data_IF_930658597813
#
_entry.id   IF_930658597813
#
_cell.length_a   1.000
_cell.length_b   1.000
_cell.length_c   1.000
_cell.angle_alpha   90.00
_cell.angle_beta   90.00
_cell.angle_gamma   90.00
#
_symmetry.space_group_name_H-M   'P 1'
#
loop_
_entity.id
_entity.type
_entity.pdbx_description
1 polymer ?
#
# COMPACT_ATOMS: atom_id res chain seq x y z
N UNK A 1 18.37 1.71 4.47
CA UNK A 1 17.09 -0.01 4.47
C UNK A 1 16.04 0.49 4.81
N UNK A 2 15.06 0.03 4.36
CA UNK A 2 13.49 0.39 4.52
C UNK A 2 12.90 -0.73 5.34
N UNK A 3 12.32 -0.23 6.68
CA UNK A 3 11.51 -0.64 7.63
C UNK A 3 10.64 -1.11 7.50
N UNK A 4 10.53 -2.44 8.48
CA UNK A 4 9.70 -3.60 8.78
C UNK A 4 9.04 -3.34 9.84
N UNK A 5 7.80 -3.07 10.29
CA UNK A 5 7.13 -3.30 11.02
C UNK A 5 5.59 -4.27 11.13
N UNK A 6 4.90 -4.38 12.41
CA UNK A 6 3.97 -4.99 12.70
C UNK A 6 2.77 -4.39 12.69
N UNK A 7 1.84 -4.58 11.80
CA UNK A 7 0.05 -4.03 12.29
C UNK A 7 -0.17 -4.97 13.57
N UNK A 8 -0.86 -4.12 14.82
CA UNK A 8 -0.92 -4.79 16.05
C UNK A 8 -2.20 -5.36 15.67
N UNK A 9 -3.14 -5.38 14.40
CA UNK A 9 -4.56 -5.94 14.54
C UNK A 9 -3.82 -7.54 14.19
N UNK A 10 -2.71 -7.72 13.54
CA UNK A 10 -1.81 -9.07 13.41
C UNK A 10 -2.27 -9.83 14.29
N UNK A 11 -2.14 -9.71 15.56
CA UNK A 11 -1.90 -10.40 16.92
C UNK A 11 -3.30 -10.81 17.37
N UNK A 12 -4.52 -9.98 16.81
CA UNK A 12 -5.83 -10.30 17.27
C UNK A 12 -6.38 -12.14 17.49
N UNK A 13 -6.91 -11.99 18.40
CA UNK A 13 -7.71 -11.29 19.70
C UNK A 13 -6.67 -11.35 20.74
N UNK A 14 -5.65 -11.19 20.67
CA UNK A 14 -4.51 -10.57 21.70
C UNK A 14 -5.05 -8.93 21.97
N UNK A 15 -4.17 -8.25 22.75
CA UNK A 15 -4.10 -6.70 23.19
C UNK A 15 -3.18 -6.21 21.83
N UNK A 16 -3.15 -4.96 22.27
CA UNK A 16 -2.53 -3.69 21.79
C UNK A 16 -0.90 -3.94 22.33
N UNK A 17 -0.67 -4.21 23.90
CA UNK A 17 0.44 -4.78 24.14
C UNK A 17 1.36 -5.74 23.76
N UNK A 18 0.54 -7.18 23.34
CA UNK A 18 1.35 -8.18 23.04
C UNK A 18 1.74 -8.05 21.43
N UNK A 19 0.95 -6.77 20.63
CA UNK A 19 1.55 -6.60 19.01
C UNK A 19 2.95 -5.89 19.33
N UNK A 20 3.41 -4.94 20.20
CA UNK A 20 4.72 -4.52 20.54
C UNK A 20 5.19 -6.32 21.06
N UNK A 21 5.18 -6.45 22.07
CA UNK A 21 5.87 -7.61 22.68
C UNK A 21 6.33 -8.90 21.29
N UNK A 22 5.39 -9.49 20.68
CA UNK A 22 5.54 -10.36 19.58
C UNK A 22 6.30 -9.18 18.24
N UNK A 23 5.90 -8.53 18.11
CA UNK A 23 6.59 -7.42 17.33
C UNK A 23 8.60 -7.48 17.50
N UNK A 24 8.84 -7.11 18.90
CA UNK A 24 10.06 -7.53 18.88
C UNK A 24 10.65 -9.01 19.16
N UNK A 25 10.17 -10.28 19.45
CA UNK A 25 10.39 -11.26 19.28
C UNK A 25 10.46 -11.67 17.92
N UNK A 26 9.19 -11.26 17.17
CA UNK A 26 9.76 -11.90 15.77
C UNK A 26 10.73 -11.25 14.63
N UNK A 27 11.17 -9.93 15.54
CA UNK A 27 12.85 -9.27 15.00
C UNK A 27 11.38 -8.14 13.98
N UNK A 28 10.85 -7.44 14.23
CA UNK A 28 10.55 -6.47 12.93
C UNK A 28 11.01 -4.95 13.95
N UNK A 29 11.00 -4.32 12.96
CA UNK A 29 11.49 -3.02 13.89
C UNK A 29 10.69 -1.77 13.78
N UNK A 30 9.63 -2.13 14.06
CA UNK A 30 8.76 -1.29 15.21
C UNK A 30 7.29 -1.43 14.82
N UNK A 31 6.37 -1.27 15.17
CA UNK A 31 4.56 -1.31 14.84
C UNK A 31 3.66 -0.28 14.37
N UNK A 32 3.19 -0.78 13.85
CA UNK A 32 1.77 0.40 13.68
C UNK A 32 0.81 -0.20 14.41
N UNK A 33 -0.11 0.82 15.04
CA UNK A 33 -0.95 0.86 16.09
C UNK A 33 -2.82 0.87 15.15
N UNK A 34 -3.30 -0.29 15.03
CA UNK A 34 -4.34 0.09 14.61
C UNK A 34 -5.27 0.33 15.71
N UNK A 35 -6.15 1.75 15.64
CA UNK A 35 -7.14 2.25 16.55
C UNK A 35 -8.16 1.64 16.55
N UNK A 36 -8.37 0.64 18.09
CA UNK A 36 -9.25 0.02 17.81
C UNK A 36 -10.48 0.14 19.07
N UNK A 37 -11.70 -0.28 19.65
CA UNK A 37 -12.63 -0.09 21.08
C UNK A 37 -11.30 -0.19 22.15
N UNK A 38 -10.27 -1.34 22.17
CA UNK A 38 -9.60 -1.20 22.89
C UNK A 38 -9.15 0.35 23.63
N UNK A 39 -9.14 0.66 24.68
CA UNK A 39 -8.83 2.06 25.03
C UNK A 39 -7.40 2.34 24.62
N UNK A 40 -6.59 1.53 25.38
CA UNK A 40 -5.07 1.62 25.11
C UNK A 40 -4.14 1.91 23.83
N UNK A 41 -4.87 1.38 22.53
CA UNK A 41 -4.91 1.60 21.28
C UNK A 41 -4.69 3.40 21.29
N UNK A 42 -5.36 4.16 22.13
CA UNK A 42 -5.95 5.53 21.71
C UNK A 42 -5.15 6.69 22.73
N UNK A 43 -4.40 5.94 23.74
CA UNK A 43 -3.93 6.74 25.08
C UNK A 43 -1.97 6.38 24.47
N UNK A 44 -1.96 7.71 24.42
CA UNK A 44 -0.50 8.11 23.98
C UNK A 44 0.72 7.50 25.48
N UNK A 45 -0.01 7.93 26.15
CA UNK A 45 0.95 7.41 27.43
C UNK A 45 1.57 5.53 27.42
N UNK A 46 0.00 5.32 27.33
CA UNK A 46 0.46 3.51 27.27
C UNK A 46 1.02 3.21 26.14
N UNK A 47 0.65 3.72 25.39
CA UNK A 47 1.32 3.42 23.20
C UNK A 47 3.26 3.48 23.72
N UNK A 48 3.40 4.55 24.11
CA UNK A 48 4.67 5.05 24.85
C UNK A 48 5.39 4.00 25.79
N UNK A 49 4.79 3.95 26.97
CA UNK A 49 5.19 3.01 27.67
C UNK A 49 5.75 1.39 27.10
N UNK A 50 4.74 1.59 26.39
CA UNK A 50 4.88 -0.05 25.17
C UNK A 50 6.37 0.07 24.42
N UNK A 51 6.16 1.19 23.71
CA UNK A 51 7.19 1.40 22.89
C UNK A 51 8.78 1.40 23.54
N UNK A 52 8.72 1.96 24.64
CA UNK A 52 9.60 2.02 25.35
C UNK A 52 10.29 0.56 25.93
N UNK A 53 9.45 -0.17 26.46
CA UNK A 53 9.40 -1.09 27.11
C UNK A 53 9.96 -2.48 26.30
N UNK A 54 9.31 -2.61 25.10
CA UNK A 54 9.74 -3.37 23.74
C UNK A 54 10.19 -2.93 23.40
N UNK A 55 11.08 -1.77 23.10
CA UNK A 55 12.14 -1.55 21.89
C UNK A 55 11.69 -1.11 20.29
N UNK A 56 10.35 -0.78 20.59
CA UNK A 56 9.30 -0.95 19.15
C UNK A 56 8.83 0.37 19.05
N UNK A 57 9.36 1.10 18.27
CA UNK A 57 8.96 2.51 17.80
C UNK A 57 7.94 2.05 17.38
N UNK A 58 6.73 3.62 17.07
CA UNK A 58 5.43 3.10 16.63
C UNK A 58 5.73 4.26 15.19
N UNK A 59 5.46 3.19 13.83
CA UNK A 59 6.03 3.46 12.91
C UNK A 59 4.73 4.23 12.02
N UNK A 60 3.52 4.11 12.31
CA UNK A 60 2.41 4.34 11.50
C UNK A 60 1.06 4.00 13.00
N UNK A 61 0.19 5.33 12.80
CA UNK A 61 -1.50 4.89 13.56
C UNK A 61 -2.25 4.66 12.52
N UNK A 62 -3.33 3.73 12.31
CA UNK A 62 -4.09 2.77 11.34
C UNK A 62 -5.13 3.68 11.83
N UNK A 63 -5.94 4.74 11.13
CA UNK A 63 -7.12 5.28 11.84
C UNK A 63 -8.45 3.99 12.31
N UNK A 64 -9.32 4.37 12.93
CA UNK A 64 -10.39 3.45 13.27
C UNK A 64 -11.15 2.75 11.95
N UNK A 65 -11.52 2.03 11.62
CA UNK A 65 -12.03 1.40 10.99
C UNK A 65 -13.45 1.48 10.70
N UNK A 66 -14.35 2.13 10.34
CA UNK A 66 -15.78 2.67 10.61
C UNK A 66 -16.60 1.70 10.86
N UNK A 67 -16.84 0.24 10.35
CA UNK A 67 -17.52 -0.47 10.90
C UNK A 67 -17.51 -1.33 12.19
N UNK A 68 -16.48 -1.38 12.37
CA UNK A 68 -15.86 -2.33 13.78
C UNK A 68 -16.05 -1.07 14.75
N UNK A 69 -15.38 0.17 14.65
CA UNK A 69 -15.70 1.07 15.76
C UNK A 69 -15.97 2.50 15.37
N UNK A 70 -17.05 2.24 15.14
CA UNK A 70 -18.45 2.94 15.22
C UNK A 70 -17.94 3.99 16.22
N UNK A 71 -18.30 3.78 17.03
CA UNK A 71 -18.06 4.98 18.64
C UNK A 71 -17.02 5.04 19.16
N UNK A 72 -15.50 4.61 18.34
CA UNK A 72 -14.02 5.35 18.41
C UNK A 72 -14.32 6.75 18.09
N UNK A 73 -13.86 8.03 19.77
CA UNK A 73 -13.70 8.67 19.42
C UNK A 73 -15.18 9.50 18.76
N UNK A 74 -16.26 9.17 18.80
CA UNK A 74 -17.84 9.28 18.68
C UNK A 74 -17.97 9.29 17.00
N UNK A 75 -18.95 9.52 16.17
CA UNK A 75 -19.63 9.28 15.07
C UNK A 75 -18.75 10.17 13.91
N UNK A 76 -18.60 11.40 14.13
CA UNK A 76 -18.17 12.00 13.20
C UNK A 76 -16.60 11.93 12.54
N UNK A 77 -16.57 11.38 11.25
CA UNK A 77 -15.48 11.14 10.64
C UNK A 77 -14.27 11.77 10.39
N UNK A 78 -14.79 13.09 10.51
CA UNK A 78 -13.76 14.51 10.28
C UNK A 78 -13.19 14.37 12.08
N UNK A 79 -13.73 14.78 13.14
CA UNK A 79 -13.24 14.28 14.00
C UNK A 79 -12.34 12.57 14.48
N UNK A 80 -12.68 11.66 13.99
CA UNK A 80 -11.85 10.69 14.07
C UNK A 80 -10.22 10.44 13.22
N UNK A 81 -10.32 11.27 11.92
CA UNK A 81 -9.49 11.43 10.84
C UNK A 81 -8.42 12.50 11.38
N UNK A 82 -8.68 13.75 12.23
CA UNK A 82 -8.01 14.24 13.30
C UNK A 82 -7.45 13.91 14.32
N UNK A 83 -8.10 13.19 15.26
CA UNK A 83 -7.52 12.62 16.44
C UNK A 83 -6.54 11.31 16.01
N UNK A 84 -6.96 10.53 15.19
CA UNK A 84 -6.05 9.49 14.46
C UNK A 84 -4.56 10.89 14.27
N UNK A 85 -4.48 11.62 13.63
CA UNK A 85 -3.42 12.82 13.58
C UNK A 85 -2.93 13.24 14.84
N UNK A 86 -3.40 14.02 15.20
CA UNK A 86 -2.80 13.48 17.20
C UNK A 86 -2.40 13.19 17.52
N UNK A 87 -3.00 12.05 17.60
CA UNK A 87 -2.42 10.36 18.23
C UNK A 87 -0.94 10.66 17.61
N UNK A 88 -0.94 10.31 16.23
CA UNK A 88 0.26 10.24 16.01
C UNK A 88 1.66 11.13 15.67
N UNK A 89 1.07 12.28 16.18
CA UNK A 89 2.12 12.99 16.46
C UNK A 89 2.53 13.20 17.65
N UNK A 90 1.49 12.91 18.87
CA UNK A 90 1.42 12.39 20.46
C UNK A 90 2.50 11.53 20.70
N UNK A 91 2.64 10.43 19.52
CA UNK A 91 3.87 8.91 19.59
C UNK A 91 4.89 9.09 18.85
N UNK A 92 5.04 10.26 17.78
CA UNK A 92 6.35 10.37 17.16
C UNK A 92 6.14 9.53 15.32
N UNK A 93 4.56 8.86 15.59
CA UNK A 93 4.51 8.35 14.13
C UNK A 93 4.54 9.35 13.16
N UNK A 94 5.29 8.70 12.13
CA UNK A 94 5.02 10.07 10.61
C UNK A 94 3.86 9.93 9.96
N UNK A 95 3.40 8.37 10.24
CA UNK A 95 1.85 8.23 8.99
C UNK A 95 1.04 8.17 9.93
N UNK A 96 -0.23 8.08 9.30
CA UNK A 96 -1.65 7.66 9.70
C UNK A 96 -2.18 7.26 8.26
N UNK A 97 -2.53 5.75 8.46
CA UNK A 97 -3.28 5.19 7.41
C UNK A 97 -4.80 5.44 7.44
N UNK A 98 -5.94 5.35 6.29
CA UNK A 98 -7.04 6.05 6.47
C UNK A 98 -7.67 5.04 5.47
N UNK A 99 -8.66 4.14 5.24
CA UNK A 99 -9.50 3.98 4.61
C UNK A 99 -10.32 5.06 3.43
N UNK A 100 -10.80 5.04 2.38
CA UNK A 100 -11.78 6.13 1.56
C UNK A 100 -13.08 5.77 2.66
N UNK A 101 -13.67 6.92 2.63
CA UNK A 101 -15.03 6.84 3.51
C UNK A 101 -16.71 6.00 2.11
N UNK A 102 -17.22 5.32 3.37
CA UNK A 102 -18.36 4.93 2.55
C UNK A 102 -19.36 6.24 1.87
N UNK A 103 -19.55 5.70 0.87
CA UNK A 103 -20.51 6.81 0.06
C UNK A 103 -21.88 7.54 1.16
N UNK A 104 -22.32 6.50 2.33
CA UNK A 104 -23.52 7.02 3.10
C UNK A 104 -22.99 8.03 4.43
N UNK A 105 -21.62 8.36 4.28
CA UNK A 105 -20.88 9.06 5.11
C UNK A 105 -20.85 10.79 4.50
N UNK A 106 -21.68 10.95 3.81
CA UNK A 106 -21.82 12.29 3.28
C UNK A 106 -21.34 13.41 2.84
N UNK A 107 -21.10 14.22 3.62
CA UNK A 107 -20.29 15.45 3.42
C UNK A 107 -19.10 14.87 3.25
N UNK A 108 -18.48 14.00 4.18
CA UNK A 108 -16.95 13.63 4.88
C UNK A 108 -16.61 13.39 3.13
N UNK A 109 -17.53 12.38 3.00
CA UNK A 109 -17.16 11.31 1.48
C UNK A 109 -16.79 11.99 0.26
N UNK A 110 -17.43 13.35 -0.20
CA UNK A 110 -17.68 14.31 -0.85
C UNK A 110 -16.18 15.23 -0.66
N UNK A 111 -15.36 14.95 0.45
CA UNK A 111 -14.54 16.21 0.52
C UNK A 111 -13.03 15.47 1.05
N UNK A 112 -13.35 14.10 0.99
CA UNK A 112 -12.54 13.12 1.67
C UNK A 112 -11.23 13.93 1.13
N UNK A 113 -10.54 13.76 0.05
CA UNK A 113 -8.93 13.92 -0.08
C UNK A 113 -9.00 15.78 0.20
N UNK A 114 -9.82 16.46 0.30
CA UNK A 114 -9.65 17.91 0.99
C UNK A 114 -9.50 17.74 2.13
N UNK A 115 -10.11 16.94 2.80
CA UNK A 115 -10.11 16.69 4.64
C UNK A 115 -8.83 15.92 5.01
N UNK A 116 -8.25 14.96 3.80
CA UNK A 116 -6.60 15.02 4.00
C UNK A 116 -5.71 15.34 4.05
N UNK A 117 -5.51 16.55 3.12
CA UNK A 117 -4.83 17.52 2.62
C UNK A 117 -4.65 18.51 3.86
N UNK A 118 -5.61 18.92 4.60
CA UNK A 118 -6.06 19.76 5.83
C UNK A 118 -5.51 18.97 7.13
N UNK A 119 -5.67 17.61 6.79
CA UNK A 119 -4.81 17.05 8.16
C UNK A 119 -3.34 17.16 8.09
N UNK A 120 -2.88 16.95 6.80
CA UNK A 120 -1.64 16.48 6.99
C UNK A 120 -1.34 17.89 7.00
N UNK A 121 -2.00 19.71 6.66
CA UNK A 121 -1.08 20.32 6.74
C UNK A 121 -1.42 20.86 8.30
N UNK A 122 -2.28 20.58 8.91
CA UNK A 122 -2.72 21.06 10.03
C UNK A 122 -1.61 20.26 11.30
N UNK A 123 -1.42 19.02 11.16
CA UNK A 123 -0.22 18.20 12.05
C UNK A 123 1.08 17.83 11.43
N UNK A 124 1.48 17.96 10.46
CA UNK A 124 2.36 17.97 9.87
C UNK A 124 2.81 16.23 9.90
N UNK A 125 1.67 15.45 9.82
CA UNK A 125 1.82 14.01 9.25
C UNK A 125 1.67 13.57 8.03
N UNK A 126 2.15 12.53 6.96
CA UNK A 126 1.34 12.05 6.33
C UNK A 126 0.28 11.19 6.87
N UNK A 127 -0.90 11.24 5.40
CA UNK A 127 -1.99 10.59 5.49
C UNK A 127 -2.06 9.82 4.77
N UNK A 128 -1.81 8.36 4.58
CA UNK A 128 -1.92 7.52 3.17
C UNK A 128 -2.87 6.89 3.82
N UNK A 129 -3.39 7.41 2.30
CA UNK A 129 -5.20 6.49 1.50
C UNK A 129 -4.80 5.33 1.26
N UNK A 130 -5.56 4.43 1.79
CA UNK A 130 -5.44 2.58 1.67
C UNK A 130 -6.09 2.00 0.09
N UNK A 131 -5.66 1.64 -0.62
CA UNK A 131 -6.53 0.93 -1.68
C UNK A 131 -7.60 -0.23 -0.70
N UNK A 132 -8.76 -0.12 -1.22
CA UNK A 132 -9.70 -0.93 -1.23
C UNK A 132 -10.14 -1.86 -2.23
N UNK A 133 -11.38 -2.97 -1.59
CA UNK A 133 -12.18 -3.34 -2.71
C UNK A 133 -13.78 -3.42 -2.80
N UNK A 134 -14.27 -4.19 -4.07
CA UNK A 134 -15.88 -3.86 -4.18
C UNK A 134 -16.05 -4.54 -2.81
N UNK A 135 -17.24 -4.01 -2.28
CA UNK A 135 -18.25 -4.29 -1.36
C UNK A 135 -19.44 -5.21 -2.23
N UNK A 136 -19.16 -6.79 -2.09
CA UNK A 136 -20.23 -7.40 -2.90
C UNK A 136 -21.57 -7.74 -1.66
N UNK A 137 -22.36 -7.29 -1.60
CA UNK A 137 -23.46 -7.73 -0.70
C UNK A 137 -25.00 -8.30 -1.72
N UNK A 138 -24.82 -9.76 -1.27
CA UNK A 138 -26.05 -10.27 -2.51
C UNK A 138 -26.24 -10.08 -4.18
N UNK A 139 -24.87 -10.16 -4.31
CA UNK A 139 -24.76 -10.72 -6.14
C UNK A 139 -24.93 -9.11 -6.67
N UNK A 140 -25.33 -7.99 -5.49
CA UNK A 140 -24.92 -6.59 -6.15
C UNK A 140 -23.14 -6.09 -6.23
N UNK A 141 -22.77 -5.91 -7.15
CA UNK A 141 -21.58 -5.26 -7.57
C UNK A 141 -21.92 -3.51 -6.96
N UNK A 142 -21.55 -3.01 -5.45
CA UNK A 142 -21.57 -1.70 -5.38
C UNK A 142 -20.67 -1.13 -4.76
N UNK A 143 -20.10 -0.48 -5.55
CA UNK A 143 -19.04 0.53 -5.01
C UNK A 143 -19.42 1.65 -3.65
N UNK A 144 -19.15 0.88 -2.59
CA UNK A 144 -19.84 1.35 -1.94
C UNK A 144 -18.51 2.67 -1.14
N UNK A 145 -17.65 2.69 -1.46
CA UNK A 145 -16.56 3.60 -1.22
C UNK A 145 -16.57 5.12 -2.13
N UNK A 146 -16.29 6.34 -1.87
CA UNK A 146 -16.09 7.18 -2.46
C UNK A 146 -15.02 8.23 -2.04
N UNK A 147 -14.08 8.99 -2.80
CA UNK A 147 -14.41 8.71 -3.87
C UNK A 147 -14.04 7.23 -4.80
N UNK A 148 -13.63 6.62 -4.19
CA UNK A 148 -13.64 5.38 -5.12
C UNK A 148 -12.38 4.88 -4.39
N UNK A 149 -11.97 3.34 -4.66
CA UNK A 149 -11.32 2.43 -4.17
C UNK A 149 -10.00 2.16 -4.33
N UNK A 150 -9.50 2.85 -5.48
CA UNK A 150 -7.96 3.08 -6.22
C UNK A 150 -7.28 4.98 -5.17
N UNK A 151 -6.57 4.14 -4.63
CA UNK A 151 -6.02 5.92 -4.56
C UNK A 151 -5.19 6.29 -5.47
N UNK A 152 -4.88 5.80 -6.51
CA UNK A 152 -3.85 6.17 -7.54
C UNK A 152 -5.40 7.41 -8.71
N UNK A 153 -6.24 6.89 -8.45
CA UNK A 153 -7.25 7.75 -9.42
C UNK A 153 -7.93 9.15 -8.19
N UNK A 154 -7.26 9.05 -6.84
CA UNK A 154 -7.65 10.10 -6.28
C UNK A 154 -6.71 11.55 -6.13
N UNK A 155 -6.95 12.66 -5.99
CA UNK A 155 -6.04 13.94 -5.18
C UNK A 155 -5.76 13.90 -4.03
N UNK A 156 -4.67 12.84 -3.60
CA UNK A 156 -4.20 12.71 -2.47
C UNK A 156 -2.42 12.29 -2.60
N UNK A 157 -1.43 13.28 -1.25
CA UNK A 157 -0.10 13.38 -1.23
C UNK A 157 0.47 12.21 -1.12
N UNK A 158 -0.16 11.08 0.17
CA UNK A 158 0.57 9.82 0.14
C UNK A 158 -0.65 8.77 0.12
N UNK A 159 -0.31 7.68 -0.10
CA UNK A 159 -0.91 6.19 -0.19
C UNK A 159 -0.51 5.20 0.50
N UNK A 160 -1.31 4.24 0.67
CA UNK A 160 -0.86 2.73 1.43
C UNK A 160 -1.38 1.72 0.11
N UNK A 161 -0.67 0.90 -0.31
CA UNK A 161 -0.88 -0.13 -1.18
C UNK A 161 -1.09 -1.29 -0.15
N UNK A 162 -2.38 -2.23 0.13
CA UNK A 162 -2.73 -3.19 0.31
C UNK A 162 -2.60 -4.14 -0.62
N UNK A 163 -2.01 -5.62 -0.45
CA UNK A 163 -1.87 -6.63 -1.20
C UNK A 163 -3.70 -7.31 -1.03
N UNK A 164 -4.10 -7.73 0.19
CA UNK A 164 -4.83 -8.44 -0.23
C UNK A 164 -5.87 -7.93 -0.44
N UNK A 165 -6.29 -6.86 -0.42
CA UNK A 165 -7.12 -5.82 -0.84
C UNK A 165 -6.84 -5.45 -2.73
N UNK A 166 -5.98 -5.34 -3.44
CA UNK A 166 -5.73 -5.73 -3.97
C UNK A 166 -6.06 -6.92 -5.63
N UNK A 167 -5.75 -7.95 -4.73
CA UNK A 167 -6.67 -9.68 -5.02
C UNK A 167 -7.75 -9.50 -5.01
N UNK A 168 -8.75 -8.91 -3.70
CA UNK A 168 -10.31 -8.71 -3.90
C UNK A 168 -10.65 -7.94 -4.89
N UNK A 169 -9.74 -6.83 -5.40
CA UNK A 169 -10.34 -5.65 -6.40
C UNK A 169 -9.96 -6.38 -7.87
N UNK A 170 -8.97 -7.51 -7.59
CA UNK A 170 -9.06 -8.02 -9.17
C UNK A 170 -7.76 -6.69 -10.10
N UNK A 171 -7.29 -5.77 -8.76
CA UNK A 171 -6.19 -5.09 -9.50
C UNK A 171 -4.77 -5.24 -9.14
N UNK A 172 -4.11 -5.37 -10.55
CA UNK A 172 -3.00 -5.62 -10.69
C UNK A 172 -1.54 -4.80 -9.56
N UNK A 173 -1.10 -5.19 -8.53
CA UNK A 173 -0.96 -4.42 -7.44
C UNK A 173 1.04 -3.91 -7.66
N UNK A 174 1.39 -5.04 -9.42
CA UNK A 174 2.70 -4.16 -9.47
C UNK A 174 2.13 -2.81 -10.05
N UNK A 175 1.23 -3.01 -10.89
CA UNK A 175 0.33 -1.27 -11.98
C UNK A 175 0.04 -0.59 -10.98
N UNK A 176 -0.47 -0.99 -9.54
CA UNK A 176 -1.10 0.29 -8.55
C UNK A 176 0.45 0.72 -8.50
N UNK A 177 1.12 0.41 -7.89
CA UNK A 177 2.85 0.23 -7.25
C UNK A 177 3.19 1.34 -8.04
N UNK A 178 3.25 1.09 -9.30
CA UNK A 178 4.20 2.06 -10.38
C UNK A 178 3.48 3.12 -10.77
N UNK A 179 2.22 3.37 -10.63
CA UNK A 179 1.01 4.04 -10.89
C UNK A 179 0.83 5.53 -9.52
N UNK A 180 0.95 4.56 -8.26
CA UNK A 180 0.98 5.88 -6.96
C UNK A 180 2.47 6.30 -7.39
N UNK A 181 4.00 5.76 -7.58
CA UNK A 181 5.24 6.42 -7.91
C UNK A 181 5.24 6.75 -6.29
N UNK A 182 5.66 8.47 -6.39
CA UNK A 182 6.47 8.83 -4.93
C UNK A 182 5.33 8.88 -4.11
N UNK A 183 4.13 8.78 -4.41
CA UNK A 183 3.08 8.92 -3.58
C UNK A 183 2.64 7.67 -2.61
N UNK A 184 3.19 6.52 -3.14
CA UNK A 184 3.35 5.54 -2.07
C UNK A 184 4.52 5.50 -1.03
N UNK A 185 4.09 5.65 0.68
CA UNK A 185 4.38 5.70 1.26
C UNK A 185 4.66 4.96 2.62
N UNK A 186 3.79 4.23 2.56
CA UNK A 186 3.31 2.73 3.29
C UNK A 186 2.66 1.40 2.38
N UNK A 187 3.05 0.63 2.99
CA UNK A 187 2.80 -0.84 2.35
C UNK A 187 1.98 -1.59 3.42
N UNK A 188 1.21 -2.26 2.76
CA UNK A 188 0.76 -2.98 4.34
C UNK A 188 1.30 -5.02 3.48
N UNK A 189 1.75 -5.72 4.16
CA UNK A 189 2.68 -7.15 3.56
C UNK A 189 1.74 -7.70 4.38
N UNK A 190 0.95 -8.06 3.11
CA UNK A 190 -0.36 -9.57 2.85
C UNK A 190 -0.02 -9.83 2.14
N UNK A 191 -0.57 -10.93 1.68
CA UNK A 191 -1.25 -11.92 0.40
C UNK A 191 -2.49 -11.96 0.52
N UNK A 192 -3.06 -12.21 -0.59
CA UNK A 192 -4.21 -12.51 -1.41
C UNK A 192 -4.86 -13.31 -2.27
N UNK A 193 -6.10 -13.78 -2.24
CA UNK A 193 -6.72 -14.93 -3.41
C UNK A 193 -7.47 -13.90 -4.29
N UNK A 194 -7.94 -13.88 -5.19
CA UNK A 194 -8.58 -13.76 -5.77
C UNK A 194 -9.76 -13.71 -5.59
N UNK A 195 -11.22 -12.83 -5.66
CA UNK A 195 -12.20 -13.62 -5.19
C UNK A 195 -12.76 -14.61 -6.02
N UNK A 196 -12.79 -15.79 -5.33
CA UNK A 196 -13.96 -16.24 -6.65
C UNK A 196 -15.41 -16.02 -6.83
N UNK A 197 -16.55 -16.06 -7.61
CA UNK A 197 -17.60 -15.38 -7.40
C UNK A 197 -18.69 -15.89 -6.53
N UNK A 198 -18.97 -14.46 -5.43
CA UNK A 198 -19.90 -14.97 -4.71
C UNK A 198 -18.41 -15.45 -2.91
N UNK A 199 -17.78 -14.64 -3.36
CA UNK A 199 -16.82 -15.22 -1.86
C UNK A 199 -15.74 -13.75 -1.89
N UNK A 200 -15.80 -12.91 -1.05
CA UNK A 200 -15.28 -11.99 -0.78
C UNK A 200 -14.65 -12.27 0.40
N UNK A 201 -14.05 -12.95 0.78
CA UNK A 201 -13.01 -12.76 2.32
C UNK A 201 -11.58 -12.25 2.38
N UNK A 202 -11.71 -10.72 2.91
CA UNK A 202 -10.52 -10.13 3.10
C UNK A 202 -9.61 -11.40 3.90
N UNK A 203 -8.47 -11.60 3.21
CA UNK A 203 -7.76 -13.00 3.57
C UNK A 203 -6.57 -12.54 4.40
N UNK A 204 -5.83 -11.62 4.18
CA UNK A 204 -5.08 -11.17 4.74
C UNK A 204 -3.70 -12.62 5.17
N UNK A 205 -3.14 -13.03 3.65
CA UNK A 205 -2.56 -14.26 4.09
C UNK A 205 -1.15 -14.02 4.30
N UNK A 206 0.04 -15.19 4.71
CA UNK A 206 1.54 -14.53 4.75
C UNK A 206 2.12 -14.30 3.25
N UNK A 207 2.97 -13.50 2.98
CA UNK A 207 3.70 -13.33 1.78
C UNK A 207 4.11 -14.74 1.45
N UNK A 208 3.48 -14.98 -0.06
CA UNK A 208 4.05 -16.01 -0.75
C UNK A 208 2.81 -16.96 -0.46
N UNK A 209 1.86 -16.56 0.05
CA UNK A 209 0.73 -17.56 0.27
C UNK A 209 -0.76 -17.53 -0.56
N UNK A 210 -0.64 -16.61 -0.76
CA UNK A 210 -1.26 -16.14 -2.06
C UNK A 210 -0.84 -15.74 -3.47
N UNK A 211 -1.56 -15.42 -4.15
CA UNK A 211 -1.37 -15.36 -5.74
C UNK A 211 -0.65 -13.69 -5.92
N UNK A 212 -0.63 -12.62 -5.18
CA UNK A 212 0.11 -11.20 -5.62
C UNK A 212 1.33 -11.53 -5.91
N UNK A 213 2.04 -10.71 -6.52
CA UNK A 213 3.45 -10.62 -6.90
C UNK A 213 4.37 -9.66 -5.54
N UNK A 214 4.21 -10.15 -4.15
CA UNK A 214 4.64 -9.60 -3.08
C UNK A 214 6.39 -8.96 -3.22
N UNK A 215 6.78 -10.15 -3.47
CA UNK A 215 8.08 -11.03 -3.74
C UNK A 215 8.67 -9.47 -4.72
N UNK A 216 8.21 -9.49 -5.89
CA UNK A 216 8.26 -8.66 -7.24
C UNK A 216 8.23 -6.94 -6.94
N UNK A 217 7.18 -6.79 -5.89
CA UNK A 217 6.97 -5.68 -5.79
C UNK A 217 8.06 -5.12 -4.97
N UNK A 218 8.55 -6.05 -3.71
CA UNK A 218 9.28 -5.67 -2.65
C UNK A 218 10.63 -5.36 -3.26
N UNK A 219 11.02 -6.45 -4.24
CA UNK A 219 12.15 -6.04 -4.99
C UNK A 219 11.89 -4.82 -5.67
N UNK A 220 11.16 -4.44 -6.73
CA UNK A 220 11.14 -2.89 -7.36
C UNK A 220 11.56 -2.06 -6.42
N UNK A 221 10.67 -1.85 -5.50
CA UNK A 221 10.81 -0.93 -4.32
C UNK A 221 11.75 -0.91 -4.00
N UNK A 222 12.79 -1.89 -3.62
CA UNK A 222 14.01 -1.44 -2.64
C UNK A 222 14.93 -1.15 -4.08
N UNK A 223 14.95 -1.65 -5.23
CA UNK A 223 15.85 -1.15 -6.47
C UNK A 223 15.68 0.02 -6.80
N UNK A 224 14.49 1.14 -6.40
CA UNK A 224 14.63 1.95 -6.42
C UNK A 224 14.90 3.06 -5.64
N UNK A 225 14.96 2.80 -4.87
CA UNK A 225 15.55 3.19 -3.42
C UNK A 225 14.43 3.98 -3.04
N UNK A 226 13.06 3.13 -2.68
CA UNK A 226 11.69 3.42 -1.77
C UNK A 226 11.97 3.79 -0.31
N UNK A 227 12.11 5.18 -0.06
CA UNK A 227 11.82 4.99 1.52
C UNK A 227 10.63 5.35 2.19
N UNK A 228 9.78 4.59 1.85
CA UNK A 228 8.37 3.88 2.76
C UNK A 228 8.70 2.84 4.11
N UNK A 229 7.22 2.63 4.43
CA UNK A 229 7.28 1.31 5.62
C UNK A 229 6.69 0.41 4.78
N UNK A 230 6.71 -0.51 5.16
CA UNK A 230 6.38 -2.29 4.62
C UNK A 230 6.19 -2.22 6.47
N UNK A 231 4.92 -2.71 6.35
CA UNK A 231 4.03 -3.09 7.78
C UNK A 231 3.26 -4.65 7.05
N UNK A 232 3.92 -5.66 8.12
CA UNK A 232 2.97 -6.52 8.06
C UNK A 232 1.70 -6.53 8.79
N UNK A 233 0.67 -6.99 7.79
CA UNK A 233 -0.87 -7.10 8.60
C UNK A 233 -1.77 -8.83 7.75
N UNK A 234 -1.05 -9.49 8.84
CA UNK A 234 -1.15 -10.83 8.49
C UNK A 234 -2.43 -11.43 9.58
N UNK A 235 -3.21 -12.10 9.08
CA UNK A 235 -4.36 -12.76 10.36
C UNK A 235 -3.33 -14.28 10.49
N UNK A 236 -3.22 -13.64 11.98
CA UNK A 236 -2.33 -14.85 12.58
C UNK A 236 -3.34 -15.45 13.83
N UNK A 237 -5.04 -15.80 13.49
CA UNK A 237 -6.36 -15.74 14.54
C UNK A 237 -5.64 -17.46 14.63
N UNK A 238 -5.64 -17.97 13.28
CA UNK A 238 -5.56 -19.33 13.21
C UNK A 238 -4.36 -20.18 14.20
N UNK A 239 -3.40 -19.47 14.61
CA UNK A 239 -2.18 -20.21 15.36
C UNK A 239 -2.65 -20.76 16.62
N UNK A 240 -2.75 -22.17 16.36
CA UNK A 240 -2.64 -22.86 17.49
C UNK A 240 -2.06 -23.04 18.75
N UNK A 241 -0.56 -21.72 18.92
CA UNK A 241 -0.65 -21.38 20.06
C UNK A 241 0.25 -20.69 19.90
N UNK A 242 1.31 -19.52 21.53
CA UNK A 242 2.20 -18.58 21.28
C UNK A 242 3.18 -18.69 20.20
N UNK A 243 3.76 -19.97 20.77
CA UNK A 243 4.70 -20.03 19.30
C UNK A 243 4.86 -20.31 17.99
N UNK A 244 3.12 -20.77 17.92
CA UNK A 244 2.87 -20.88 16.52
C UNK A 244 2.67 -19.70 15.71
N UNK A 245 1.69 -18.67 16.82
CA UNK A 245 1.58 -17.18 15.83
C UNK A 245 3.36 -16.45 15.75
N UNK A 246 4.22 -16.62 16.65
CA UNK A 246 5.68 -15.83 16.55
C UNK A 246 6.17 -16.34 15.13
N UNK A 247 6.10 -18.03 15.42
CA UNK A 247 6.58 -18.48 13.90
C UNK A 247 5.89 -18.08 12.74
N UNK A 248 4.66 -17.76 12.31
CA UNK A 248 3.95 -17.29 10.98
C UNK A 248 4.43 -15.54 11.31
N UNK A 249 4.69 -14.83 12.29
CA UNK A 249 5.14 -13.47 12.48
C UNK A 249 6.84 -13.41 11.85
N UNK A 250 7.42 -14.48 12.61
CA UNK A 250 9.41 -14.50 11.94
C UNK A 250 9.19 -14.39 10.53
N UNK A 251 8.50 -15.85 10.17
CA UNK A 251 8.04 -15.78 8.50
C UNK A 251 7.72 -15.12 7.75
N UNK A 252 6.82 -14.13 8.13
CA UNK A 252 6.53 -13.12 7.25
C UNK A 252 7.87 -11.86 7.39
N UNK A 253 8.43 -11.29 8.37
CA UNK A 253 9.44 -10.47 8.42
C UNK A 253 10.80 -10.92 7.83
N UNK A 254 10.62 -12.11 7.69
CA UNK A 254 12.06 -12.83 7.27
C UNK A 254 11.73 -12.70 5.74
N UNK A 255 10.63 -13.06 5.03
CA UNK A 255 10.06 -12.87 3.70
C UNK A 255 10.29 -11.43 3.47
N UNK A 256 10.09 -10.54 3.89
CA UNK A 256 10.45 -9.30 3.73
C UNK A 256 11.32 -8.87 3.56
N UNK A 257 12.27 -8.75 4.84
CA UNK A 257 13.77 -8.99 4.76
C UNK A 257 14.46 -9.24 3.34
N UNK A 258 14.01 -10.95 2.75
CA UNK A 258 14.86 -11.48 2.05
C UNK A 258 14.60 -10.31 0.22
N UNK A 259 13.31 -10.10 0.36
CA UNK A 259 12.92 -9.55 -0.61
C UNK A 259 12.89 -7.80 -1.03
N UNK A 260 13.36 -7.41 0.25
CA UNK A 260 13.86 -6.11 0.63
C UNK A 260 15.42 -5.53 0.39
N UNK A 261 16.21 -7.09 0.63
CA UNK A 261 18.05 -6.58 0.38
C UNK A 261 17.92 -6.58 -1.29
N UNK A 262 18.80 -5.54 -1.22
CA UNK A 262 19.66 -5.06 -2.97
C UNK A 262 20.53 -5.95 -3.16
N UNK A 263 20.59 -6.68 -4.31
CA UNK A 263 21.81 -7.54 -4.37
C UNK A 263 22.93 -6.23 -5.04
N UNK A 264 23.45 -6.27 -4.15
CA UNK A 264 24.86 -5.24 -5.11
C UNK A 264 25.65 -5.51 -6.28
N UNK A 265 25.02 -6.92 -6.35
CA UNK A 265 26.27 -7.72 -7.48
C UNK A 265 25.45 -7.36 -8.44
N UNK A 266 24.41 -7.37 -9.06
CA UNK A 266 23.53 -7.00 -10.32
C UNK A 266 23.67 -5.22 -10.90
N UNK A 267 24.71 -4.58 -10.20
CA UNK A 267 24.55 -2.89 -10.86
C UNK A 267 25.88 -2.97 -11.88
N UNK A 268 26.90 -4.27 -12.17
CA UNK A 268 28.09 -3.99 -12.57
C UNK A 268 27.94 -5.05 -14.36
N UNK A 269 27.02 -5.01 -14.44
CA UNK A 269 26.42 -5.66 -15.73
C UNK A 269 26.33 -4.62 -17.08
N UNK A 270 26.05 -3.33 -16.82
CA UNK A 270 25.20 -2.98 -17.77
C UNK A 270 26.53 -1.64 -18.70
N UNK A 271 27.60 -1.72 -17.73
CA UNK A 271 28.98 -0.82 -18.06
C UNK A 271 29.98 -0.68 -19.49
N UNK A 272 29.64 -2.02 -20.18
CA UNK A 272 30.77 -2.32 -20.88
C UNK A 272 30.65 -2.88 -21.91
N UNK A 273 29.56 -2.13 -22.42
CA UNK A 273 29.19 -2.30 -24.44
C UNK A 273 28.96 -1.45 -24.95
N UNK A 274 29.72 -0.13 -24.93
CA UNK A 274 29.78 1.02 -25.43
C UNK A 274 30.75 1.18 -26.03
N UNK A 275 31.89 0.59 -25.60
CA UNK A 275 33.63 1.05 -26.29
C UNK A 275 34.59 0.44 -26.99
N UNK A 276 33.76 -0.53 -27.88
CA UNK A 276 34.80 -1.15 -29.22
C UNK A 276 33.66 -0.92 -30.50
N UNK A 277 33.83 0.34 -31.23
CA UNK A 277 33.76 0.71 -32.49
C UNK A 277 33.86 1.35 -33.10
N UNK A 278 35.31 1.79 -32.90
CA UNK A 278 35.63 3.04 -33.94
C UNK A 278 37.45 2.77 -34.58
N UNK A 279 37.11 1.60 -35.40
CA UNK A 279 38.65 2.14 -36.28
C UNK A 279 38.21 1.23 -37.66
N UNK A 280 38.19 1.69 -38.83
CA UNK A 280 37.97 1.09 -39.90
C UNK A 280 37.97 2.32 -41.03
N UNK A 281 38.62 1.89 -41.97
CA UNK A 281 39.38 3.15 -42.87
C UNK A 281 38.32 3.38 -44.30
N UNK A 282 38.36 4.60 -44.66
CA UNK A 282 38.01 5.00 -46.08
C UNK A 282 37.79 4.62 -47.22
N UNK A 283 37.03 4.73 -47.87
CA UNK A 283 36.90 4.18 -49.31
C UNK A 283 35.87 4.69 -50.31
N UNK A 284 36.19 5.90 -51.00
CA UNK A 284 35.03 6.28 -51.42
C UNK A 284 34.65 6.07 -53.18
N UNK A 285 33.79 6.54 -53.69
CA UNK A 285 33.10 6.60 -54.70
C UNK A 285 31.94 6.61 -55.17
N UNK A 286 31.40 7.78 -55.68
CA UNK A 286 30.30 8.12 -57.08
C UNK A 286 29.27 7.31 -56.94
N UNK A 287 27.83 8.23 -57.57
CA UNK A 287 27.10 8.12 -58.83
C UNK A 287 26.00 7.99 -58.76
N UNK A 288 24.97 8.97 -59.21
CA UNK A 288 24.33 9.39 -59.74
C UNK A 288 22.90 8.36 -59.69
N UNK A 289 21.72 9.39 -59.55
CA UNK A 289 20.56 9.95 -60.90
C UNK A 289 19.42 9.14 -60.44
N UNK A 290 18.40 10.24 -60.19
CA UNK A 290 17.03 10.49 -61.01
C UNK A 290 16.08 8.93 -60.93
N UNK A 291 14.54 9.71 -60.48
CA UNK A 291 13.53 9.65 -61.15
C UNK A 291 12.79 9.34 -59.75
N UNK A 292 11.73 10.34 -59.91
CA UNK A 292 10.48 10.98 -60.28
C UNK A 292 9.20 10.27 -60.03
N UNK A 293 8.23 10.60 -59.51
CA UNK A 293 6.98 11.08 -59.53
C UNK A 293 5.89 10.49 -59.77
N UNK A 294 5.05 11.32 -59.33
CA UNK A 294 3.35 10.43 -59.60
C UNK A 294 2.81 10.25 -57.99
N UNK A 295 1.58 10.85 -58.01
CA UNK A 295 0.45 11.85 -57.80
C UNK A 295 -0.68 10.86 -57.85
N UNK A 296 -1.62 11.02 -57.04
CA UNK A 296 -2.98 11.24 -57.13
C UNK A 296 -4.00 9.99 -56.91
N UNK A 297 -5.01 10.04 -56.38
CA UNK A 297 -6.22 10.85 -56.29
C UNK A 297 -7.34 10.40 -55.14
N UNK A 298 -8.03 11.07 -54.78
CA UNK A 298 -9.08 11.20 -54.11
C UNK A 298 -10.36 10.52 -54.65
N UNK A 299 -11.38 10.65 -53.43
CA UNK A 299 -12.85 10.10 -53.68
C UNK A 299 -13.28 8.92 -52.57
N UNK A 300 -14.31 9.74 -51.78
CA UNK A 300 -15.15 10.58 -51.60
C UNK A 300 -15.80 9.35 -50.53
N UNK A 301 -16.95 10.29 -49.55
CA UNK A 301 -17.46 9.79 -48.39
C UNK A 301 -19.12 9.85 -49.58
N UNK A 302 -20.07 9.50 -49.27
CA UNK A 302 -20.95 9.74 -48.17
C UNK A 302 -22.25 8.84 -46.86
N UNK A 303 -22.40 9.72 -46.02
CA UNK A 303 -23.24 9.31 -45.38
C UNK A 303 -24.90 7.99 -45.95
N UNK A 304 -25.20 7.83 -44.93
CA UNK A 304 -26.82 8.28 -44.22
C UNK A 304 -27.18 7.26 -43.15
N UNK A 305 -28.61 7.91 -42.18
CA UNK A 305 -29.36 7.43 -41.58
C UNK A 305 -29.28 5.77 -41.29
N UNK A 306 -30.07 5.53 -39.84
CA UNK A 306 -30.90 6.02 -39.32
C UNK A 306 -31.68 4.61 -38.77
N UNK A 307 -32.04 4.77 -37.85
CA UNK A 307 -33.49 4.10 -36.73
C UNK A 307 -32.75 4.03 -35.18
#
# INVERSE_FOLDING_TARGET
MIKVGLSTISVFPKGVEDGFRLSREAGFDGVEVMVTTDAKTRSPEKLLEYAERYEQPIMAIHAPVVLLTTFVWGRDPFVKLDRSAELAVSVGAPTVVVHPPFRWQGKYARTFTDAVRATEEKHGVEVAVENMFPWAAGGIDRQAYLPGIDPSEMDVDHATLDFSHCALAKRDSMQLALDLGDRLRHLHLTDGVAAEEGRVFDEHLLPGHGNEPVAEVLQMLARQGWTGQVIAEIKTRQARSERDRLRLLTETVAFAREHLAVDETAGDASGNAADAAADGPSGAVAGATAGAAGAADAGDAPADRGV
#
